data_IF_666858656023
#
_entry.id   IF_666858656023
#
_cell.length_a   1.000
_cell.length_b   1.000
_cell.length_c   1.000
_cell.angle_alpha   90.00
_cell.angle_beta   90.00
_cell.angle_gamma   90.00
#
_symmetry.space_group_name_H-M   'P 1'
#
loop_
_entity.id
_entity.type
_entity.pdbx_description
1 polymer ?
#
# COMPACT_ATOMS: atom_id res chain seq x y z
N UNK A 1 -3.15 9.49 -2.02
CA UNK A 1 -3.84 8.51 -1.81
C UNK A 1 -4.99 8.74 -1.31
N UNK A 2 -6.35 8.45 -1.85
CA UNK A 2 -7.88 8.36 -1.27
C UNK A 2 -7.94 7.52 0.00
N UNK A 3 -9.08 7.66 0.44
CA UNK A 3 -9.43 6.57 1.37
C UNK A 3 -9.08 5.02 0.99
N UNK A 4 -9.93 4.41 -0.04
CA UNK A 4 -9.86 3.67 -0.44
C UNK A 4 -8.58 2.92 -0.92
N UNK A 5 -7.61 3.39 -1.45
CA UNK A 5 -5.95 3.25 -1.93
C UNK A 5 -5.15 3.32 -0.48
N UNK A 6 -5.69 4.08 0.55
CA UNK A 6 -4.92 3.99 1.93
C UNK A 6 -5.76 2.81 2.87
N UNK A 7 -6.56 2.43 2.44
CA UNK A 7 -6.97 0.94 3.35
C UNK A 7 -6.16 -0.32 2.48
N UNK A 8 -6.50 -0.52 1.19
CA UNK A 8 -5.32 -1.33 0.34
C UNK A 8 -4.00 -1.15 1.05
N UNK A 9 -2.97 0.16 1.48
CA UNK A 9 -1.89 0.40 1.62
C UNK A 9 -1.83 -0.11 2.72
N UNK A 10 -2.53 0.02 3.74
CA UNK A 10 -2.06 -0.43 5.47
C UNK A 10 -2.33 -1.82 5.63
N UNK A 11 -2.90 -2.69 4.58
CA UNK A 11 -2.90 -4.24 4.54
C UNK A 11 -1.36 -4.63 4.42
N UNK A 12 -0.17 -4.09 3.83
CA UNK A 12 0.84 -4.60 3.93
C UNK A 12 1.35 -4.27 5.27
N UNK A 13 1.74 -5.71 5.93
CA UNK A 13 2.41 -5.56 6.90
C UNK A 13 3.53 -4.46 7.15
N UNK A 14 3.58 -3.24 7.66
CA UNK A 14 5.16 -2.77 7.92
C UNK A 14 4.53 -1.42 8.84
N UNK A 15 5.70 -0.85 9.48
CA UNK A 15 5.27 1.09 10.18
C UNK A 15 5.41 1.54 8.95
N UNK A 16 4.36 2.30 9.84
CA UNK A 16 4.51 3.73 8.61
C UNK A 16 3.86 5.00 9.03
N UNK A 17 4.05 6.07 8.76
CA UNK A 17 3.33 7.57 8.66
C UNK A 17 2.79 7.71 8.41
N UNK A 18 1.47 8.10 8.60
CA UNK A 18 0.14 8.57 7.98
C UNK A 18 -0.06 10.40 8.28
N UNK A 19 0.01 10.71 7.25
CA UNK A 19 0.00 12.16 7.21
C UNK A 19 -1.57 12.45 6.43
N UNK A 20 -2.19 12.82 6.97
CA UNK A 20 -3.76 13.79 6.61
C UNK A 20 -3.69 14.93 5.30
N UNK A 21 -3.73 14.98 4.05
CA UNK A 21 -3.61 16.64 3.91
C UNK A 21 -5.40 17.07 3.66
N UNK A 22 -5.24 18.57 3.54
CA UNK A 22 -6.04 19.55 3.33
C UNK A 22 -6.83 19.48 2.35
N UNK A 23 -7.20 18.75 1.37
CA UNK A 23 -7.74 17.84 0.21
C UNK A 23 -7.78 16.48 -0.18
N UNK A 24 -8.51 16.16 1.32
CA UNK A 24 -9.41 14.61 1.87
C UNK A 24 -7.91 13.64 1.38
N UNK A 25 -7.08 13.67 1.07
CA UNK A 25 -5.41 12.55 0.85
C UNK A 25 -5.37 12.45 1.71
N UNK A 26 -4.08 11.23 1.78
CA UNK A 26 -3.37 11.22 2.47
C UNK A 26 -2.12 10.78 2.07
N UNK A 27 -0.90 10.88 2.56
CA UNK A 27 0.15 10.20 2.46
C UNK A 27 0.90 9.27 3.33
N UNK A 28 1.30 7.82 2.84
CA UNK A 28 1.36 6.94 3.77
C UNK A 28 3.20 6.70 3.71
N UNK A 29 3.86 7.32 4.02
CA UNK A 29 5.36 7.02 4.55
C UNK A 29 6.26 5.65 5.67
N UNK A 30 6.68 4.77 4.77
CA UNK A 30 7.09 3.69 5.56
C UNK A 30 8.43 4.08 6.21
N UNK A 31 8.47 3.69 7.81
CA UNK A 31 9.29 4.40 8.80
C UNK A 31 10.51 4.10 8.67
N UNK A 32 10.45 2.79 8.20
CA UNK A 32 12.04 1.52 8.09
C UNK A 32 11.86 1.54 6.61
N UNK A 33 12.85 1.82 5.51
CA UNK A 33 13.03 1.22 3.82
C UNK A 33 14.19 -0.16 4.41
N UNK A 34 12.82 -1.16 4.73
CA UNK A 34 13.24 -2.25 4.30
C UNK A 34 12.24 -3.70 4.87
N UNK A 35 11.37 -2.97 5.47
CA UNK A 35 10.13 -3.57 6.40
C UNK A 35 8.93 -3.98 5.18
N UNK A 36 9.02 -3.58 4.28
CA UNK A 36 7.94 -4.23 2.89
C UNK A 36 9.00 -5.49 2.92
N UNK A 37 8.50 -6.34 3.53
CA UNK A 37 8.87 -8.29 3.12
C UNK A 37 8.03 -8.61 1.95
N UNK A 38 8.58 -8.03 0.79
CA UNK A 38 7.76 -8.72 -0.22
C UNK A 38 8.35 -10.32 0.06
N UNK A 39 7.28 -11.07 0.33
CA UNK A 39 7.29 -12.60 0.39
C UNK A 39 6.75 -13.02 -0.77
N UNK A 40 6.99 -14.32 -1.51
CA UNK A 40 6.73 -14.77 -2.60
C UNK A 40 4.94 -14.53 -2.89
N UNK A 41 4.55 -14.64 -1.38
CA UNK A 41 3.06 -14.85 -1.71
C UNK A 41 2.79 -13.02 -1.72
N UNK A 42 3.24 -12.17 -1.43
CA UNK A 42 2.86 -10.78 -1.48
C UNK A 42 3.34 -10.20 -3.03
N UNK A 43 4.32 -10.87 -3.76
CA UNK A 43 4.77 -10.50 -5.29
C UNK A 43 3.29 -11.44 -6.07
N UNK A 44 2.85 -12.39 -5.85
CA UNK A 44 2.06 -13.29 -6.66
C UNK A 44 0.61 -11.90 -6.55
N UNK A 45 -0.06 -12.01 -5.34
CA UNK A 45 -1.03 -11.11 -4.42
C UNK A 45 -1.03 -9.92 -5.60
N UNK A 46 0.28 -9.13 -5.68
CA UNK A 46 0.26 -7.51 -6.14
C UNK A 46 0.48 -8.42 -7.69
N UNK A 47 0.98 -9.26 -8.54
CA UNK A 47 0.70 -9.88 -10.03
C UNK A 47 -0.69 -9.76 -9.93
N UNK A 48 -1.07 -10.19 -8.90
CA UNK A 48 -2.81 -10.59 -9.60
C UNK A 48 -3.77 -9.29 -9.52
N UNK A 49 -3.65 -8.83 -8.09
CA UNK A 49 -4.32 -7.27 -8.80
C UNK A 49 -4.35 -6.38 -9.48
N UNK A 50 -2.86 -6.42 -10.28
CA UNK A 50 -2.38 -5.82 -11.51
C UNK A 50 -2.67 -6.50 -12.96
N UNK A 51 -3.24 -7.41 -13.03
CA UNK A 51 -3.78 -8.29 -13.97
C UNK A 51 -5.00 -8.56 -14.19
N UNK A 52 -5.26 -8.23 -12.85
CA UNK A 52 -7.19 -8.27 -13.09
C UNK A 52 -8.02 -6.56 -13.66
N UNK A 53 -7.03 -5.32 -13.76
CA UNK A 53 -7.63 -4.45 -14.05
C UNK A 53 -7.33 -4.52 -16.05
N UNK A 54 -6.92 -5.35 -16.54
CA UNK A 54 -6.80 -5.76 -17.65
C UNK A 54 -7.77 -6.63 -18.83
N UNK A 55 -8.76 -6.92 -18.12
CA UNK A 55 -9.70 -7.57 -18.75
C UNK A 55 -11.07 -6.65 -18.95
#
# INVERSE_FOLDING_TARGET
MNTDELIEAIRIPGSYVLDSLPDGKYILTPIEPGEIKNTETSHEECKSFFQQGRS
#
